data_IF_152182694156
#
_entry.id   IF_152182694156
#
_cell.length_a   1.000
_cell.length_b   1.000
_cell.length_c   1.000
_cell.angle_alpha   90.00
_cell.angle_beta   90.00
_cell.angle_gamma   90.00
#
_symmetry.space_group_name_H-M   'P 1'
#
loop_
_entity.id
_entity.type
_entity.pdbx_description
1 polymer ?
#
# COMPACT_ATOMS: atom_id res chain seq x y z
N UNK A 1 -46.86 10.69 -5.42
CA UNK A 1 -45.82 10.50 -7.17
C UNK A 1 -45.21 11.87 -6.89
N UNK A 2 -45.84 13.00 -6.94
CA UNK A 2 -45.15 14.23 -7.23
C UNK A 2 -44.13 14.49 -6.27
N UNK A 3 -44.07 14.04 -4.87
CA UNK A 3 -43.28 14.05 -3.74
C UNK A 3 -42.10 13.11 -3.83
N UNK A 4 -41.96 11.95 -4.26
CA UNK A 4 -41.09 11.28 -4.72
C UNK A 4 -40.38 11.73 -5.93
N UNK A 5 -40.80 12.77 -6.95
CA UNK A 5 -40.28 12.82 -8.15
C UNK A 5 -39.45 13.87 -7.55
N UNK A 6 -39.85 14.80 -6.37
CA UNK A 6 -39.30 16.17 -6.07
C UNK A 6 -38.04 16.05 -4.89
N UNK A 7 -38.24 14.32 -4.03
CA UNK A 7 -37.16 14.17 -3.50
C UNK A 7 -35.86 13.17 -4.39
N UNK A 8 -36.37 12.83 -5.57
CA UNK A 8 -35.33 11.79 -6.38
C UNK A 8 -34.57 12.82 -6.76
N UNK A 9 -35.31 14.20 -7.21
CA UNK A 9 -34.62 15.28 -8.06
C UNK A 9 -33.60 16.20 -6.79
N UNK A 10 -34.17 15.72 -5.84
CA UNK A 10 -32.98 16.29 -4.61
C UNK A 10 -31.68 15.35 -4.43
N UNK A 11 -32.11 14.21 -4.29
CA UNK A 11 -30.64 13.23 -3.68
C UNK A 11 -29.86 12.92 -4.74
N UNK A 12 -30.31 12.79 -5.72
CA UNK A 12 -29.58 12.20 -7.23
C UNK A 12 -28.32 12.92 -7.34
N UNK A 13 -28.56 14.32 -7.09
CA UNK A 13 -27.39 15.33 -7.74
C UNK A 13 -26.75 15.59 -6.74
N UNK A 14 -26.98 15.45 -5.36
CA UNK A 14 -26.34 15.07 -4.26
C UNK A 14 -25.04 14.35 -4.32
N UNK A 15 -26.05 13.15 -4.51
CA UNK A 15 -25.06 11.63 -4.48
C UNK A 15 -24.02 11.45 -5.13
N UNK A 16 -24.28 12.29 -6.75
CA UNK A 16 -23.46 12.62 -7.51
C UNK A 16 -22.32 13.26 -7.17
N UNK A 17 -22.44 14.28 -6.86
CA UNK A 17 -21.70 15.38 -6.39
C UNK A 17 -20.45 14.56 -5.13
N UNK A 18 -20.88 13.81 -4.59
CA UNK A 18 -20.58 13.12 -2.77
C UNK A 18 -19.28 12.37 -4.00
N UNK A 19 -20.06 11.61 -4.53
CA UNK A 19 -19.45 10.56 -5.48
C UNK A 19 -18.08 10.89 -6.01
N UNK A 20 -18.22 11.98 -6.85
CA UNK A 20 -17.38 12.68 -7.56
C UNK A 20 -16.26 13.24 -6.94
N UNK A 21 -16.82 13.86 -5.41
CA UNK A 21 -15.80 14.22 -4.56
C UNK A 21 -14.74 12.78 -3.69
N UNK A 22 -15.51 12.12 -3.44
CA UNK A 22 -15.03 11.00 -2.96
C UNK A 22 -13.60 10.24 -3.67
N UNK A 23 -14.43 10.38 -5.56
CA UNK A 23 -13.24 9.95 -6.50
C UNK A 23 -11.88 10.56 -6.01
N UNK A 24 -12.03 11.95 -6.23
CA UNK A 24 -11.15 12.79 -6.40
C UNK A 24 -10.16 13.00 -5.13
N UNK A 25 -11.12 13.03 -3.86
CA UNK A 25 -10.04 12.77 -2.39
C UNK A 25 -9.59 11.03 -2.56
N UNK A 26 -9.76 10.43 -3.11
CA UNK A 26 -9.69 9.24 -2.58
C UNK A 26 -8.39 8.04 -3.72
N UNK A 27 -8.93 9.07 -5.25
CA UNK A 27 -7.57 9.29 -6.19
C UNK A 27 -6.35 9.98 -5.76
N UNK A 28 -6.80 11.21 -5.12
CA UNK A 28 -5.18 12.03 -4.39
C UNK A 28 -4.60 11.30 -3.68
N UNK A 29 -4.82 10.62 -2.38
CA UNK A 29 -4.39 10.46 -1.74
C UNK A 29 -3.42 8.60 -2.41
N UNK A 30 -4.40 7.95 -3.19
CA UNK A 30 -3.47 7.01 -3.79
C UNK A 30 -2.44 7.29 -5.04
N UNK A 31 -2.67 8.49 -5.38
CA UNK A 31 -1.41 8.91 -5.85
C UNK A 31 -0.19 9.61 -5.38
N UNK A 32 -0.72 10.03 -4.03
CA UNK A 32 0.64 10.55 -3.33
C UNK A 32 1.25 9.50 -2.54
N UNK A 33 1.18 8.28 -2.60
CA UNK A 33 1.47 6.99 -2.28
C UNK A 33 3.11 7.07 -3.07
N UNK A 34 4.88 6.29 -2.80
CA UNK A 34 5.38 5.91 -2.98
C UNK A 34 5.77 5.28 -4.45
N UNK A 35 6.46 5.28 -5.40
CA UNK A 35 6.63 5.45 -6.46
C UNK A 35 6.55 3.79 -6.86
N UNK A 36 6.97 3.12 -6.17
CA UNK A 36 6.27 1.89 -6.30
C UNK A 36 5.34 0.66 -6.31
N UNK A 37 4.21 1.66 -6.33
CA UNK A 37 3.18 0.85 -5.81
C UNK A 37 1.79 1.99 -6.27
N UNK A 38 2.18 2.82 -6.93
CA UNK A 38 1.25 3.87 -7.35
C UNK A 38 -0.19 3.44 -7.91
N UNK A 39 0.06 3.02 -8.64
CA UNK A 39 -1.10 2.54 -9.81
C UNK A 39 -2.29 1.35 -8.58
N UNK A 40 -1.65 0.40 -7.71
CA UNK A 40 -2.26 -0.21 -7.01
C UNK A 40 -3.19 0.27 -6.25
N UNK A 41 -2.40 1.21 -5.53
CA UNK A 41 -2.89 2.46 -4.33
C UNK A 41 -4.11 3.12 -4.76
N UNK A 42 -4.19 3.83 -6.08
CA UNK A 42 -4.58 4.15 -6.60
C UNK A 42 -6.44 3.60 -7.07
N UNK A 43 -6.15 2.94 -7.35
CA UNK A 43 -7.53 1.92 -7.51
C UNK A 43 -8.25 1.89 -6.24
N UNK A 44 -7.82 1.03 -5.13
CA UNK A 44 -8.20 0.56 -4.06
C UNK A 44 -8.81 1.65 -3.41
N UNK A 45 -7.98 2.52 -3.28
CA UNK A 45 -8.03 4.32 -2.30
C UNK A 45 -9.80 4.57 -2.76
N UNK A 46 -9.56 4.76 -4.38
CA UNK A 46 -11.03 5.38 -4.77
C UNK A 46 -12.14 4.54 -4.76
N UNK A 47 -12.07 3.42 -4.49
CA UNK A 47 -13.35 2.22 -4.29
C UNK A 47 -13.23 2.33 -2.85
N UNK A 48 -12.91 2.01 -1.58
CA UNK A 48 -12.80 2.51 -0.24
C UNK A 48 -13.61 3.60 -0.09
N UNK A 49 -13.14 4.67 -0.73
CA UNK A 49 -13.77 6.29 -0.06
C UNK A 49 -15.36 6.39 -1.17
N UNK A 50 -15.44 5.77 -1.68
CA UNK A 50 -17.20 5.43 -3.11
C UNK A 50 -17.39 4.56 -2.12
N UNK A 51 -16.89 3.16 -2.15
CA UNK A 51 -17.72 2.35 -0.93
C UNK A 51 -19.00 2.70 0.16
N UNK A 52 -17.60 3.86 0.98
CA UNK A 52 -18.07 4.25 2.58
C UNK A 52 -19.11 4.58 1.82
N UNK A 53 -18.92 6.32 1.33
CA UNK A 53 -19.80 7.27 0.59
C UNK A 53 -20.86 6.83 0.74
N UNK A 54 -21.51 5.42 -0.39
CA UNK A 54 -22.58 4.58 -0.63
C UNK A 54 -23.10 4.41 0.37
N UNK A 55 -22.45 3.80 1.17
CA UNK A 55 -22.78 3.32 2.25
C UNK A 55 -23.61 3.65 3.55
N UNK A 56 -23.10 5.16 3.25
CA UNK A 56 -23.82 6.34 4.40
C UNK A 56 -24.86 6.85 3.97
N UNK A 57 -24.98 6.61 2.63
CA UNK A 57 -26.54 7.43 1.77
C UNK A 57 -27.43 6.25 1.71
N UNK A 58 -27.41 4.89 1.88
CA UNK A 58 -28.23 3.80 1.68
C UNK A 58 -29.47 4.14 2.29
N UNK A 59 -29.36 4.87 3.82
CA UNK A 59 -30.80 5.17 4.44
C UNK A 59 -31.69 6.34 3.94
N UNK A 60 -31.03 7.47 3.13
CA UNK A 60 -31.35 8.43 2.17
C UNK A 60 -32.24 7.62 0.90
N UNK A 61 -31.68 6.90 0.60
CA UNK A 61 -31.82 6.27 -1.06
C UNK A 61 -33.25 5.28 -0.68
N UNK A 62 -33.41 4.63 0.47
CA UNK A 62 -34.30 3.77 1.16
C UNK A 62 -35.32 4.82 1.24
N UNK A 63 -35.34 5.58 1.86
CA UNK A 63 -36.73 6.71 2.20
C UNK A 63 -37.34 7.34 1.01
N UNK A 64 -36.31 7.18 0.07
CA UNK A 64 -37.44 7.32 -1.34
C UNK A 64 -38.14 6.50 -2.52
N UNK A 65 -38.20 5.39 -1.69
CA UNK A 65 -38.69 4.33 -2.28
C UNK A 65 -39.64 3.79 -0.88
N UNK A 66 -39.81 4.18 -0.19
CA UNK A 66 -40.64 3.59 0.97
C UNK A 66 -40.92 4.67 2.19
N UNK A 67 -42.49 4.96 2.28
CA UNK A 67 -42.79 5.31 3.29
C UNK A 67 -42.00 4.58 5.06
N UNK A 68 -41.29 3.78 4.99
CA UNK A 68 -40.86 3.08 5.82
C UNK A 68 -39.52 4.39 6.52
N UNK A 69 -40.16 5.20 7.57
CA UNK A 69 -38.99 5.75 8.03
C UNK A 69 -38.28 4.88 8.60
N UNK A 70 -37.26 3.91 8.11
CA UNK A 70 -36.53 3.43 8.59
C UNK A 70 -35.36 3.99 9.02
N UNK A 71 -35.38 4.55 10.76
CA UNK A 71 -34.75 5.37 11.66
C UNK A 71 -33.03 4.60 11.45
N UNK A 72 -32.35 4.60 10.91
CA UNK A 72 -31.25 4.23 10.39
C UNK A 72 -30.11 5.52 10.94
N UNK A 73 -29.87 5.66 11.85
CA UNK A 73 -28.66 6.86 12.20
C UNK A 73 -27.43 6.54 11.38
N UNK A 74 -27.33 7.88 10.99
CA UNK A 74 -25.77 7.54 9.63
C UNK A 74 -24.67 7.40 10.81
N UNK A 75 -24.57 8.06 12.38
CA UNK A 75 -23.34 7.77 12.86
C UNK A 75 -23.48 6.79 13.18
N UNK A 76 -24.36 5.73 13.34
CA UNK A 76 -24.59 4.11 13.88
C UNK A 76 -23.25 3.66 12.59
N UNK A 77 -24.17 3.90 11.26
CA UNK A 77 -23.47 3.31 10.29
C UNK A 77 -21.96 3.67 9.97
N UNK A 78 -21.71 4.67 10.28
CA UNK A 78 -20.09 5.19 10.22
C UNK A 78 -19.59 4.41 11.48
N UNK A 79 -19.90 4.85 12.72
CA UNK A 79 -19.28 3.26 13.65
C UNK A 79 -19.19 1.97 13.22
N UNK A 80 -20.35 1.04 12.61
CA UNK A 80 -20.46 -0.10 12.18
C UNK A 80 -18.51 0.23 10.76
N UNK A 81 -18.74 0.93 10.21
CA UNK A 81 -17.95 1.34 8.97
C UNK A 81 -16.20 1.40 9.75
N UNK A 82 -15.73 1.59 10.92
CA UNK A 82 -14.82 2.30 11.43
C UNK A 82 -14.53 0.78 12.06
N UNK A 83 -15.56 -0.25 12.24
CA UNK A 83 -15.23 -1.58 13.05
C UNK A 83 -14.63 -2.40 12.09
N UNK A 84 -15.52 -2.12 10.99
CA UNK A 84 -14.79 -2.93 9.29
C UNK A 84 -13.54 -2.19 8.78
N UNK A 85 -13.29 -1.26 8.92
CA UNK A 85 -12.00 -0.84 8.70
C UNK A 85 -10.62 -1.29 9.50
N UNK A 86 -11.22 -1.37 10.29
CA UNK A 86 -9.88 -2.04 11.64
C UNK A 86 -9.43 -3.19 10.92
N UNK A 87 -10.75 -3.87 11.29
CA UNK A 87 -10.83 -5.67 10.73
C UNK A 87 -10.06 -5.97 9.01
N UNK A 88 -10.21 -4.79 8.42
CA UNK A 88 -9.75 -5.15 6.94
C UNK A 88 -8.73 -4.68 6.87
N UNK A 89 -8.12 -3.60 7.84
CA UNK A 89 -6.25 -3.64 8.32
C UNK A 89 -5.69 -4.71 8.90
N UNK A 90 -5.87 -4.93 9.50
CA UNK A 90 -5.76 -5.94 10.87
C UNK A 90 -5.55 -7.37 8.94
N UNK A 91 -6.24 -7.33 8.62
CA UNK A 91 -5.97 -8.36 7.43
C UNK A 91 -5.12 -7.76 6.90
N UNK A 92 -4.79 -6.89 6.04
CA UNK A 92 -3.53 -6.86 5.15
C UNK A 92 -2.16 -7.02 6.37
N UNK A 93 -2.15 -5.92 7.37
CA UNK A 93 -1.32 -6.35 8.13
C UNK A 93 -0.60 -7.84 8.03
N UNK A 94 -1.42 -8.61 8.53
CA UNK A 94 -1.33 -10.25 8.44
C UNK A 94 -0.80 -10.76 7.35
N UNK A 95 -1.41 -10.36 6.01
CA UNK A 95 -1.28 -10.97 4.96
C UNK A 95 0.00 -10.53 4.27
N UNK A 96 0.11 -9.38 4.84
CA UNK A 96 2.23 -9.08 4.34
C UNK A 96 3.40 -9.63 4.93
N UNK A 97 3.02 -10.01 5.99
CA UNK A 97 3.95 -10.64 6.85
C UNK A 97 5.15 -11.67 5.87
N UNK A 98 4.27 -12.59 5.23
CA UNK A 98 4.88 -13.55 4.59
C UNK A 98 5.96 -13.48 3.67
N UNK A 99 5.50 -12.22 3.14
CA UNK A 99 6.29 -11.83 1.44
C UNK A 99 6.64 -10.26 1.65
N UNK A 100 7.98 -10.31 2.58
CA UNK A 100 8.46 -9.05 2.34
C UNK A 100 8.99 -8.33 1.02
N UNK A 101 8.68 -8.72 -0.25
CA UNK A 101 8.55 -7.80 -1.68
C UNK A 101 7.08 -7.84 -2.52
N UNK A 102 6.27 -8.41 -1.50
CA UNK A 102 4.52 -7.78 -2.14
C UNK A 102 3.96 -6.41 -1.12
N UNK A 103 3.57 -5.95 -2.04
CA UNK A 103 3.91 -4.51 -1.73
C UNK A 103 3.45 -4.05 -0.30
N UNK A 104 3.92 -3.41 0.95
CA UNK A 104 3.52 -3.13 1.81
C UNK A 104 2.16 -2.24 1.64
N UNK A 105 0.86 -2.11 1.52
CA UNK A 105 -0.06 -1.40 1.13
C UNK A 105 -0.45 -0.60 2.76
N UNK A 106 0.24 0.90 2.50
CA UNK A 106 0.19 1.35 3.78
C UNK A 106 -0.96 1.39 3.97
N UNK A 107 -1.36 0.61 5.39
CA UNK A 107 -2.52 0.14 6.29
C UNK A 107 -3.47 1.85 6.50
N UNK A 108 -1.80 2.85 6.92
CA UNK A 108 -2.61 4.16 7.43
C UNK A 108 -3.32 4.92 6.12
N UNK A 109 -2.60 4.81 5.01
CA UNK A 109 -3.07 5.36 4.02
C UNK A 109 -5.15 4.98 3.68
N UNK A 110 -5.32 3.72 3.83
CA UNK A 110 -6.04 3.14 3.81
C UNK A 110 -7.72 3.79 4.91
N UNK A 111 -7.08 3.88 5.91
CA UNK A 111 -7.66 4.52 7.35
C UNK A 111 -7.98 6.13 7.22
N UNK A 112 -6.86 6.92 6.49
CA UNK A 112 -6.87 8.04 6.18
C UNK A 112 -8.45 8.06 4.79
N UNK A 113 -8.06 7.57 3.84
CA UNK A 113 -9.13 7.31 2.65
C UNK A 113 -10.61 7.13 3.70
N UNK A 114 -10.97 6.00 4.22
CA UNK A 114 -12.09 6.24 5.07
C UNK A 114 -12.63 6.98 6.03
N UNK A 115 -11.93 7.45 6.77
CA UNK A 115 -12.38 8.23 7.31
C UNK A 115 -13.06 9.63 6.64
N UNK A 116 -11.72 9.55 5.51
CA UNK A 116 -12.75 10.67 4.59
C UNK A 116 -13.59 10.57 3.87
N UNK A 117 -13.41 9.25 3.78
CA UNK A 117 -15.12 8.79 2.71
C UNK A 117 -16.42 8.80 3.62
N UNK A 118 -16.01 8.88 5.03
CA UNK A 118 -16.75 9.10 6.18
C UNK A 118 -17.42 9.75 6.36
N UNK A 119 -16.47 11.51 6.62
CA UNK A 119 -17.00 12.63 6.48
C UNK A 119 -17.54 13.18 5.58
N UNK A 120 -17.05 13.15 3.70
CA UNK A 120 -17.71 13.04 2.85
C UNK A 120 -19.23 12.37 2.65
N UNK A 121 -19.72 10.96 2.75
CA UNK A 121 -20.60 10.34 3.60
C UNK A 121 -21.84 11.28 4.98
N UNK A 122 -21.27 11.63 5.45
CA UNK A 122 -21.85 12.98 6.15
C UNK A 122 -22.22 14.55 5.58
N UNK A 123 -22.19 14.36 4.64
CA UNK A 123 -22.61 16.12 3.59
C UNK A 123 -21.08 16.80 3.95
N UNK A 124 -20.28 16.51 4.86
CA UNK A 124 -19.27 17.25 5.17
C UNK A 124 -17.71 17.29 4.03
N UNK A 125 -17.86 17.90 3.05
CA UNK A 125 -17.37 17.58 1.76
C UNK A 125 -15.79 18.66 2.45
N UNK A 126 -16.56 20.20 2.28
CA UNK A 126 -15.19 21.07 2.72
C UNK A 126 -14.35 20.30 3.83
N UNK A 127 -15.08 19.43 5.11
CA UNK A 127 -13.95 19.17 6.12
C UNK A 127 -13.36 18.24 5.36
N UNK A 128 -13.76 17.42 4.32
CA UNK A 128 -13.06 16.54 3.89
C UNK A 128 -11.79 16.71 2.99
N UNK A 129 -12.06 17.67 2.17
CA UNK A 129 -11.45 18.73 1.40
C UNK A 129 -9.93 18.93 1.84
N UNK A 130 -10.36 19.56 3.20
CA UNK A 130 -9.70 20.37 4.43
C UNK A 130 -8.47 18.88 5.01
N UNK A 131 -8.82 17.94 5.35
CA UNK A 131 -8.72 16.75 5.70
C UNK A 131 -7.80 15.89 4.54
N UNK A 132 -8.01 16.19 3.54
CA UNK A 132 -7.37 15.42 2.28
C UNK A 132 -6.17 16.33 2.24
N UNK A 133 -5.96 17.55 2.21
CA UNK A 133 -4.62 18.16 2.17
C UNK A 133 -4.12 18.22 2.88
N UNK A 134 -4.30 18.31 4.39
CA UNK A 134 -3.39 17.68 5.56
C UNK A 134 -2.80 16.52 5.15
N UNK A 135 -3.10 15.70 4.78
CA UNK A 135 -2.79 14.17 4.61
C UNK A 135 -1.90 14.68 3.54
N UNK A 136 -1.99 14.97 2.60
CA UNK A 136 -1.02 15.15 1.47
C UNK A 136 -0.01 15.55 1.95
N UNK A 137 -0.05 16.77 2.78
CA UNK A 137 1.08 17.73 2.95
C UNK A 137 1.59 16.74 3.93
N UNK A 138 1.24 15.76 4.68
CA UNK A 138 1.96 15.25 6.00
C UNK A 138 2.59 14.24 4.86
N UNK A 139 2.32 13.36 3.84
CA UNK A 139 2.93 12.49 2.99
C UNK A 139 3.97 12.95 2.02
N UNK A 140 3.75 13.67 1.96
CA UNK A 140 4.83 15.27 1.18
C UNK A 140 6.00 15.20 1.81
N UNK A 141 5.60 15.87 2.63
CA UNK A 141 6.69 16.33 3.80
C UNK A 141 7.76 15.19 4.17
N UNK A 142 6.89 14.21 4.67
CA UNK A 142 7.81 13.08 4.88
C UNK A 142 8.67 12.18 3.88
N UNK A 143 7.76 12.59 2.40
CA UNK A 143 9.49 12.12 1.18
C UNK A 143 10.02 12.69 1.58
N UNK A 144 9.91 14.11 1.91
CA UNK A 144 11.01 15.03 1.47
C UNK A 144 11.98 14.72 2.41
N UNK A 145 11.55 14.36 3.80
CA UNK A 145 12.17 14.57 4.61
C UNK A 145 13.44 13.28 4.63
N UNK A 146 12.71 12.22 3.79
CA UNK A 146 13.14 10.86 3.80
C UNK A 146 13.86 11.18 2.42
N UNK A 147 14.21 11.87 2.23
CA UNK A 147 15.09 12.09 0.94
C UNK A 147 16.47 12.93 1.05
N UNK A 148 16.27 13.63 2.13
CA UNK A 148 16.69 14.82 2.51
C UNK A 148 17.66 14.07 3.75
N UNK A 149 17.28 13.12 4.45
CA UNK A 149 17.84 12.60 5.76
C UNK A 149 18.83 11.02 5.20
N UNK A 150 18.40 10.52 4.00
CA UNK A 150 18.62 9.32 3.68
C UNK A 150 19.70 8.89 2.75
N UNK A 151 21.11 9.51 2.97
CA UNK A 151 22.43 8.49 2.36
C UNK A 151 22.09 6.70 2.37
N UNK A 152 20.99 6.71 2.37
CA UNK A 152 20.95 4.79 1.88
C UNK A 152 21.86 4.96 1.11
N UNK A 153 23.00 3.83 1.63
CA UNK A 153 23.48 3.13 0.58
C UNK A 153 23.01 2.07 -0.63
N UNK A 154 22.82 2.00 -1.23
CA UNK A 154 22.15 0.84 -2.84
C UNK A 154 22.49 -0.13 -2.23
N UNK A 155 20.91 -0.76 -1.84
CA UNK A 155 20.81 -1.98 -1.30
C UNK A 155 20.53 -2.92 -2.85
N UNK A 156 21.94 -3.45 -2.84
CA UNK A 156 22.09 -4.72 -3.71
C UNK A 156 21.55 -5.73 -3.24
N UNK A 157 20.21 -6.21 -4.36
CA UNK A 157 19.66 -7.48 -4.32
C UNK A 157 20.38 -8.50 -5.64
N UNK A 158 21.27 -9.32 -4.74
CA UNK A 158 21.97 -10.63 -5.40
C UNK A 158 21.01 -11.70 -5.14
N UNK A 159 20.59 -12.50 -6.69
CA UNK A 159 19.83 -13.60 -6.52
C UNK A 159 20.65 -14.41 -6.52
N UNK A 160 21.24 -15.39 -6.07
CA UNK A 160 22.09 -16.78 -6.12
C UNK A 160 21.18 -18.23 -6.55
N UNK A 161 21.23 -18.94 -7.61
CA UNK A 161 20.85 -20.17 -7.39
C UNK A 161 22.16 -21.30 -7.08
N UNK A 162 22.04 -22.03 -5.77
CA UNK A 162 23.16 -22.39 -5.62
C UNK A 162 22.17 -24.06 -5.31
N UNK A 163 23.38 -25.04 -5.71
CA UNK A 163 22.93 -26.34 -5.98
C UNK A 163 22.90 -26.91 -4.88
N UNK A 164 23.97 -26.39 -3.80
CA UNK A 164 23.80 -27.23 -2.30
C UNK A 164 24.24 -26.47 -1.48
N UNK A 165 23.10 -26.63 -0.64
CA UNK A 165 23.40 -25.37 1.07
C UNK A 165 24.56 -25.67 1.89
N UNK A 166 25.50 -25.46 1.33
CA UNK A 166 26.60 -26.38 2.60
C UNK A 166 26.83 -25.22 3.07
N UNK A 167 27.66 -24.93 4.77
CA UNK A 167 27.66 -24.22 5.48
C UNK A 167 29.35 -23.57 4.84
N UNK A 168 29.78 -24.66 4.63
CA UNK A 168 31.46 -23.99 3.80
C UNK A 168 30.87 -23.03 2.66
N UNK A 169 30.02 -23.12 1.70
CA UNK A 169 29.54 -22.00 0.75
C UNK A 169 29.19 -20.79 0.82
N UNK A 170 28.46 -20.91 2.19
CA UNK A 170 27.67 -19.52 2.91
C UNK A 170 28.93 -18.60 3.22
N UNK A 171 29.74 -19.09 3.91
CA UNK A 171 30.74 -18.43 4.55
C UNK A 171 32.12 -17.90 3.50
N UNK A 172 32.48 -19.05 2.39
CA UNK A 172 32.78 -18.54 1.57
C UNK A 172 32.48 -17.01 0.88
N UNK A 173 30.86 -17.39 0.70
CA UNK A 173 30.48 -16.11 -0.06
C UNK A 173 30.56 -15.14 1.00
N UNK A 174 29.72 -15.08 2.36
CA UNK A 174 29.83 -13.99 2.72
C UNK A 174 31.79 -13.33 2.96
N UNK A 175 32.85 -13.88 3.06
CA UNK A 175 33.89 -13.77 3.02
C UNK A 175 34.39 -12.95 1.62
N UNK A 176 33.73 -13.44 0.46
CA UNK A 176 34.12 -12.60 -0.93
C UNK A 176 33.62 -11.32 -1.06
N UNK A 177 31.79 -11.02 -0.15
CA UNK A 177 30.96 -10.00 -0.30
C UNK A 177 31.40 -8.85 0.83
N UNK A 178 32.12 -9.39 2.02
CA UNK A 178 32.84 -8.62 2.98
C UNK A 178 34.22 -7.78 2.68
N UNK A 179 34.93 -8.44 1.55
CA UNK A 179 36.32 -8.42 1.02
C UNK A 179 36.14 -7.11 0.11
N UNK A 180 34.98 -6.94 -0.41
CA UNK A 180 34.40 -5.87 -1.52
C UNK A 180 33.83 -4.75 -0.77
N UNK A 181 33.52 -5.25 0.63
CA UNK A 181 32.80 -3.82 1.12
C UNK A 181 31.04 -3.96 1.10
N UNK A 182 30.62 -5.07 0.95
CA UNK A 182 29.40 -5.35 0.62
C UNK A 182 28.94 -5.99 2.07
N UNK A 183 28.04 -4.87 3.07
CA UNK A 183 27.67 -5.11 4.22
C UNK A 183 26.95 -6.24 4.12
N UNK A 184 26.54 -7.37 4.58
CA UNK A 184 25.90 -8.59 4.39
C UNK A 184 24.50 -8.57 5.68
N UNK A 185 23.75 -8.20 5.01
CA UNK A 185 22.37 -7.89 5.76
C UNK A 185 21.32 -9.44 6.20
N UNK A 186 21.91 -10.16 5.60
CA UNK A 186 21.01 -11.67 5.67
C UNK A 186 20.89 -12.70 4.54
N UNK A 187 21.03 -13.65 4.97
CA UNK A 187 21.11 -15.08 3.47
C UNK A 187 19.33 -14.85 3.63
N UNK A 188 18.36 -15.17 2.46
CA UNK A 188 17.05 -15.81 2.54
C UNK A 188 17.13 -17.10 1.87
N UNK A 189 16.92 -17.81 2.01
CA UNK A 189 17.16 -19.36 1.45
C UNK A 189 16.04 -19.69 0.76
N UNK A 190 15.22 -19.62 -0.29
CA UNK A 190 14.01 -20.29 -0.71
C UNK A 190 14.37 -21.82 -1.36
N UNK A 191 13.95 -22.74 -1.07
CA UNK A 191 14.23 -24.13 -1.66
C UNK A 191 13.05 -23.95 -3.05
N UNK A 192 13.31 -23.86 -4.06
CA UNK A 192 12.90 -23.89 -5.79
C UNK A 192 13.24 -25.15 -6.32
N UNK A 193 12.31 -25.95 -7.08
CA UNK A 193 12.70 -27.55 -7.63
C UNK A 193 14.00 -27.35 -8.31
N UNK A 194 14.93 -26.23 -8.56
CA UNK A 194 16.24 -26.92 -9.34
C UNK A 194 17.29 -26.47 -8.77
N UNK A 195 16.84 -25.96 -6.70
CA UNK A 195 18.13 -25.57 -5.92
C UNK A 195 17.79 -24.52 -5.20
N UNK A 196 18.52 -24.66 -3.96
CA UNK A 196 18.62 -23.26 -3.29
C UNK A 196 18.86 -21.75 -3.50
N UNK A 197 17.34 -20.94 -3.46
CA UNK A 197 17.74 -19.49 -4.09
C UNK A 197 18.24 -18.61 -2.92
N UNK A 198 19.49 -18.50 -3.08
CA UNK A 198 19.85 -17.52 -2.01
C UNK A 198 19.68 -16.26 -2.09
N UNK A 199 18.74 -15.12 -1.68
CA UNK A 199 18.93 -13.93 -1.87
C UNK A 199 20.03 -13.09 -0.76
N UNK A 200 21.04 -12.87 -1.29
CA UNK A 200 21.98 -11.73 -0.35
C UNK A 200 21.67 -10.26 -0.44
N UNK A 201 21.20 -9.56 0.53
CA UNK A 201 20.74 -8.26 0.35
C UNK A 201 22.05 -7.18 1.44
N UNK A 202 22.23 -6.77 0.64
CA UNK A 202 23.81 -5.99 0.57
C UNK A 202 23.97 -4.61 0.70
N UNK A 203 24.34 -3.72 1.79
CA UNK A 203 25.08 -2.56 1.36
C UNK A 203 25.56 -2.10 0.37
N UNK A 204 25.92 -1.50 -0.52
CA UNK A 204 27.19 -1.59 -1.61
C UNK A 204 27.45 0.17 -1.45
N UNK A 205 28.84 0.36 -1.07
CA UNK A 205 29.47 1.65 -1.44
C UNK A 205 29.74 1.73 -2.79
N UNK A 206 29.90 0.51 -4.16
CA UNK A 206 30.66 0.36 -4.92
C UNK A 206 29.51 0.79 -5.93
N UNK A 207 29.96 1.78 -7.09
CA UNK A 207 30.06 2.72 -8.15
C UNK A 207 29.78 1.61 -9.70
N UNK A 208 30.02 0.41 -8.89
CA UNK A 208 30.55 -0.88 -10.38
C UNK A 208 30.24 -2.41 -9.84
N UNK A 209 29.08 -3.09 -10.08
CA UNK A 209 29.27 -4.43 -9.73
C UNK A 209 29.19 -5.62 -10.45
N UNK A 210 29.32 -5.37 -11.60
CA UNK A 210 30.15 -6.16 -12.34
C UNK A 210 31.22 -7.15 -12.08
N UNK A 211 32.22 -6.66 -11.49
CA UNK A 211 33.22 -7.25 -11.25
C UNK A 211 33.00 -8.33 -10.07
N UNK A 212 31.89 -8.05 -9.21
CA UNK A 212 31.76 -8.83 -8.17
C UNK A 212 30.71 -9.92 -9.00
N UNK A 213 30.04 -9.79 -9.80
CA UNK A 213 29.45 -10.59 -10.64
C UNK A 213 30.02 -12.16 -11.13
N UNK A 214 31.49 -11.78 -11.81
CA UNK A 214 32.61 -12.33 -12.65
C UNK A 214 33.00 -13.25 -11.43
N UNK A 215 33.00 -12.77 -10.19
CA UNK A 215 33.94 -13.83 -9.15
C UNK A 215 32.99 -14.25 -8.27
N UNK A 216 31.50 -14.27 -8.06
CA UNK A 216 30.70 -14.77 -8.21
C UNK A 216 30.05 -16.47 -9.16
N UNK A 217 30.35 -16.18 -10.25
CA UNK A 217 30.49 -16.98 -11.02
C UNK A 217 31.29 -18.21 -10.98
N UNK A 218 32.66 -17.75 -10.46
CA UNK A 218 33.97 -18.56 -10.11
C UNK A 218 33.86 -19.18 -9.12
N UNK A 219 32.35 -19.49 -8.00
CA UNK A 219 32.33 -20.01 -7.35
C UNK A 219 31.86 -21.66 -6.95
N UNK A 220 32.76 -22.78 -7.02
CA UNK A 220 32.08 -23.90 -7.25
C UNK A 220 30.66 -24.45 -6.37
N UNK A 221 29.68 -24.49 -7.73
CA UNK A 221 28.16 -24.72 -7.06
C UNK A 221 27.18 -23.67 -7.49
N UNK A 222 27.29 -22.20 -8.11
CA UNK A 222 26.74 -21.50 -8.60
C UNK A 222 26.63 -21.83 -9.57
N UNK A 223 25.21 -21.91 -9.83
CA UNK A 223 24.33 -21.87 -10.99
C UNK A 223 24.04 -20.91 -12.40
N UNK A 224 23.60 -19.81 -11.37
CA UNK A 224 23.28 -18.81 -11.83
C UNK A 224 23.25 -17.47 -10.79
N UNK A 225 23.12 -16.25 -11.23
CA UNK A 225 23.41 -15.10 -10.57
C UNK A 225 22.82 -13.66 -11.42
N UNK A 226 21.90 -13.74 -11.02
CA UNK A 226 20.87 -12.15 -11.63
C UNK A 226 20.99 -11.62 -10.41
N UNK A 227 21.53 -10.26 -10.71
CA UNK A 227 21.02 -8.36 -9.99
C UNK A 227 19.87 -8.02 -10.46
#
# INVERSE_FOLDING_TARGET
>A
MFEAITKTAIVVPGFLFEMTVAFICGGLIGLAGGTRHRVSGLRNNILVCIGIVMYLNIPELISLNSDLSIICDPNQMASFLVIGMAILCAGILIGNSTDKSAGMQDVSSIWMVGAIGIIIGLDLWLLALLVTGLVLLIMTMLQWLEKGFTSQPDKLLLKLIVRNDDSALREKISNILETHGVQLMGFHAEQGAAGVKLTIQGSNELEDVRPLLGKLWTVEGVTDVEH
#
